data_IF_897042131266
#
_entry.id   IF_897042131266
#
_cell.length_a   1.000
_cell.length_b   1.000
_cell.length_c   1.000
_cell.angle_alpha   90.00
_cell.angle_beta   90.00
_cell.angle_gamma   90.00
#
_symmetry.space_group_name_H-M   'P 1'
#
loop_
_entity.id
_entity.type
_entity.pdbx_description
1 polymer ?
#
# COMPACT_ATOMS: atom_id res chain seq x y z
N UNK A 1 13.63 -10.08 -21.54
CA UNK A 1 15.05 -10.45 -21.03
C UNK A 1 16.36 -10.45 -21.92
N UNK A 2 16.11 -10.75 -23.77
CA UNK A 2 17.02 -10.56 -24.42
C UNK A 2 17.20 -9.64 -25.07
N UNK A 3 16.89 -8.69 -24.87
CA UNK A 3 17.59 -7.61 -25.32
C UNK A 3 18.67 -6.33 -24.57
N UNK A 4 18.65 -6.65 -23.94
CA UNK A 4 20.16 -6.40 -23.12
C UNK A 4 21.30 -7.03 -23.12
N UNK A 5 21.28 -8.04 -23.75
CA UNK A 5 22.72 -8.51 -23.88
C UNK A 5 23.05 -8.37 -24.97
N UNK A 6 22.48 -7.42 -26.41
CA UNK A 6 22.75 -7.49 -27.55
C UNK A 6 23.78 -5.65 -27.45
N UNK A 7 23.38 -5.05 -26.50
CA UNK A 7 23.69 -3.77 -26.49
C UNK A 7 25.72 -3.49 -25.72
N UNK A 8 26.24 -4.66 -24.64
CA UNK A 8 27.53 -4.58 -24.23
C UNK A 8 28.39 -4.92 -25.49
N UNK A 9 28.11 -5.56 -26.84
CA UNK A 9 29.68 -6.05 -27.52
C UNK A 9 30.03 -4.76 -28.33
N UNK A 10 29.60 -3.80 -28.48
CA UNK A 10 30.05 -2.61 -29.51
C UNK A 10 30.47 -1.82 -29.08
N UNK A 11 30.98 -2.01 -27.66
CA UNK A 11 32.18 -1.01 -27.20
C UNK A 11 33.73 -0.99 -27.02
N UNK A 12 34.45 -2.50 -27.72
CA UNK A 12 35.39 -2.38 -27.75
C UNK A 12 36.45 -2.23 -29.22
N UNK A 13 36.39 -1.68 -29.19
CA UNK A 13 36.67 -1.38 -30.69
C UNK A 13 37.68 -0.05 -31.02
N UNK A 14 37.68 0.58 -30.62
CA UNK A 14 38.49 2.10 -30.89
C UNK A 14 39.80 2.50 -29.92
N UNK A 15 40.53 1.10 -29.94
CA UNK A 15 42.32 1.14 -29.66
C UNK A 15 42.82 0.52 -30.48
N UNK A 16 43.01 0.60 -31.58
CA UNK A 16 43.97 0.15 -32.79
C UNK A 16 44.50 1.61 -33.73
N UNK A 17 44.84 2.98 -33.15
CA UNK A 17 45.44 3.96 -34.56
C UNK A 17 46.98 4.41 -33.50
N UNK A 18 48.26 4.12 -34.22
CA UNK A 18 48.93 4.65 -33.74
C UNK A 18 48.61 6.26 -33.75
N UNK A 19 48.45 6.54 -33.02
CA UNK A 19 48.40 8.27 -33.08
C UNK A 19 50.14 8.68 -33.19
N UNK A 20 50.80 8.85 -33.74
CA UNK A 20 51.96 9.33 -33.95
C UNK A 20 51.97 10.89 -33.63
N UNK A 21 51.94 10.89 -31.71
CA UNK A 21 52.19 12.43 -30.82
C UNK A 21 53.54 12.97 -30.87
N UNK A 22 53.64 13.65 -31.54
CA UNK A 22 54.60 14.97 -31.43
C UNK A 22 54.69 14.83 -29.80
N UNK A 23 55.79 14.48 -29.13
CA UNK A 23 56.19 14.46 -27.48
C UNK A 23 56.03 15.73 -27.29
N UNK A 24 54.85 16.64 -26.94
CA UNK A 24 54.97 17.47 -26.12
C UNK A 24 55.66 17.18 -24.70
N UNK A 25 57.25 17.66 -24.74
CA UNK A 25 57.85 17.77 -23.39
C UNK A 25 57.11 18.88 -22.95
N UNK A 26 56.96 18.93 -22.13
CA UNK A 26 56.34 20.36 -20.97
C UNK A 26 57.49 20.84 -20.78
N UNK A 27 58.46 21.40 -21.41
CA UNK A 27 58.79 22.28 -20.43
C UNK A 27 57.86 23.43 -20.17
N UNK A 28 57.75 23.34 -18.87
CA UNK A 28 56.99 23.98 -17.95
C UNK A 28 56.98 25.53 -18.13
N UNK A 29 57.13 26.58 -18.76
CA UNK A 29 56.94 27.43 -19.11
C UNK A 29 56.21 28.38 -18.17
N UNK A 30 56.54 29.26 -17.54
CA UNK A 30 55.73 30.40 -16.83
C UNK A 30 54.08 30.66 -17.34
N UNK A 31 54.19 30.72 -18.90
CA UNK A 31 53.14 31.21 -19.79
C UNK A 31 52.29 30.60 -19.50
N UNK A 32 52.57 28.79 -19.66
CA UNK A 32 51.52 27.90 -19.96
C UNK A 32 50.59 27.34 -18.49
N UNK A 33 51.35 28.15 -17.75
CA UNK A 33 50.79 27.47 -16.00
C UNK A 33 49.28 28.02 -15.98
N UNK A 34 48.91 29.16 -16.80
CA UNK A 34 47.92 30.05 -17.05
C UNK A 34 46.72 29.07 -17.43
N UNK A 35 46.93 28.11 -18.82
CA UNK A 35 46.42 27.72 -19.26
C UNK A 35 46.14 26.07 -18.62
N UNK A 36 46.57 25.94 -17.72
CA UNK A 36 46.05 24.34 -17.22
C UNK A 36 44.96 24.84 -15.96
N UNK A 37 45.50 25.87 -14.98
CA UNK A 37 44.42 26.30 -13.88
C UNK A 37 43.29 26.89 -14.38
N UNK A 38 43.04 27.44 -15.69
CA UNK A 38 41.88 27.62 -16.33
C UNK A 38 41.39 26.53 -16.42
N UNK A 39 41.85 25.82 -17.54
CA UNK A 39 40.94 23.97 -17.60
C UNK A 39 40.31 23.48 -16.65
N UNK A 40 40.96 23.85 -15.19
CA UNK A 40 40.55 23.27 -14.04
C UNK A 40 39.35 23.91 -13.25
N UNK A 41 39.63 25.13 -13.18
CA UNK A 41 38.36 26.28 -12.82
C UNK A 41 37.10 25.54 -13.75
N UNK A 42 37.21 25.34 -15.10
CA UNK A 42 35.96 25.28 -16.15
C UNK A 42 35.08 24.21 -15.47
N UNK A 43 36.03 22.93 -15.10
CA UNK A 43 35.21 22.22 -14.57
C UNK A 43 34.95 22.41 -12.99
N UNK A 44 35.26 23.08 -12.37
CA UNK A 44 34.84 23.62 -10.68
C UNK A 44 33.37 24.09 -10.88
N UNK A 45 33.32 24.74 -11.95
CA UNK A 45 31.92 25.97 -12.19
C UNK A 45 31.02 24.94 -12.54
N UNK A 46 31.04 23.94 -13.04
CA UNK A 46 30.04 22.94 -13.48
C UNK A 46 29.45 22.38 -11.83
N UNK A 47 30.74 21.80 -11.49
CA UNK A 47 30.00 21.23 -10.11
C UNK A 47 28.45 21.85 -8.95
N UNK A 48 28.73 23.49 -9.07
CA UNK A 48 27.85 24.32 -8.14
C UNK A 48 26.52 24.35 -8.38
N UNK A 49 25.87 24.07 -9.68
CA UNK A 49 24.82 24.11 -10.07
C UNK A 49 23.72 23.11 -9.81
N UNK A 50 24.38 22.28 -9.39
CA UNK A 50 23.71 21.00 -9.67
C UNK A 50 23.35 20.72 -8.14
N UNK A 51 23.21 21.39 -7.01
CA UNK A 51 22.92 21.15 -5.65
C UNK A 51 21.31 21.20 -6.01
N UNK A 52 20.86 22.76 -6.64
CA UNK A 52 19.60 22.75 -6.10
C UNK A 52 18.72 21.74 -7.02
N UNK A 53 19.22 21.39 -8.26
CA UNK A 53 18.42 19.84 -8.90
C UNK A 53 18.44 19.01 -7.93
N UNK A 54 19.25 18.72 -7.27
CA UNK A 54 19.12 17.61 -6.48
C UNK A 54 18.25 17.85 -4.67
N UNK A 55 17.79 18.89 -4.35
CA UNK A 55 17.19 19.15 -3.54
C UNK A 55 15.86 19.39 -3.97
N UNK A 56 15.59 19.96 -5.12
CA UNK A 56 13.86 19.73 -5.63
C UNK A 56 13.65 18.10 -5.93
N UNK A 57 14.50 17.33 -6.27
CA UNK A 57 14.30 16.31 -6.55
C UNK A 57 14.05 15.84 -5.32
N UNK A 58 14.78 15.52 -4.28
CA UNK A 58 14.42 15.13 -3.00
C UNK A 58 13.08 15.46 -2.41
N UNK A 59 12.64 17.32 -2.23
CA UNK A 59 11.73 16.99 -1.81
C UNK A 59 10.18 16.52 -2.66
N UNK A 60 10.61 16.68 -4.09
CA UNK A 60 9.13 16.04 -4.85
C UNK A 60 9.30 14.64 -4.32
N UNK A 61 10.28 14.01 -4.12
CA UNK A 61 10.11 12.83 -3.73
C UNK A 61 9.77 12.37 -1.99
N UNK A 62 10.31 13.17 -1.22
CA UNK A 62 9.38 13.40 0.03
C UNK A 62 8.37 13.44 -0.05
N UNK A 63 7.43 14.64 -1.10
CA UNK A 63 5.88 14.67 -1.67
C UNK A 63 5.29 13.74 -2.08
N UNK A 64 6.04 12.76 -2.62
CA UNK A 64 5.41 11.62 -3.63
C UNK A 64 5.22 10.41 -2.36
N UNK A 65 5.95 10.45 -1.74
CA UNK A 65 6.44 9.41 -0.64
C UNK A 65 5.05 9.57 0.18
N UNK A 66 4.93 10.57 0.72
CA UNK A 66 3.62 11.29 1.72
C UNK A 66 2.70 11.46 1.34
N UNK A 67 2.57 11.67 0.14
CA UNK A 67 1.22 11.32 -1.02
C UNK A 67 0.72 9.88 -0.76
N UNK A 68 1.93 8.80 -0.99
CA UNK A 68 1.59 7.41 -1.19
C UNK A 68 1.05 6.84 0.37
N UNK A 69 1.59 7.70 1.37
CA UNK A 69 1.54 7.12 2.91
C UNK A 69 -0.15 7.76 2.72
N UNK A 70 -0.41 8.39 2.66
CA UNK A 70 -1.84 8.73 2.88
C UNK A 70 -2.97 8.37 2.16
N UNK A 71 -2.40 7.94 0.89
CA UNK A 71 -3.45 6.91 0.03
C UNK A 71 -3.50 5.26 0.98
N UNK A 72 -2.28 4.85 1.05
CA UNK A 72 -2.60 3.88 2.32
C UNK A 72 -3.33 3.71 3.55
N UNK A 73 -3.23 4.85 3.98
CA UNK A 73 -4.08 4.86 5.09
C UNK A 73 -5.36 4.97 4.89
N UNK A 74 -6.20 5.77 3.66
CA UNK A 74 -6.86 5.77 3.03
C UNK A 74 -7.82 4.49 2.76
N UNK A 75 -6.73 3.60 2.58
CA UNK A 75 -7.55 2.70 2.32
C UNK A 75 -7.70 1.56 3.17
N UNK A 76 -6.95 1.44 4.20
CA UNK A 76 -6.70 0.90 5.36
C UNK A 76 -8.27 1.60 6.21
N UNK A 77 -8.50 2.95 6.10
CA UNK A 77 -9.39 3.41 7.03
C UNK A 77 -10.79 2.90 6.21
N UNK A 78 -10.93 2.48 4.95
CA UNK A 78 -12.07 2.29 3.99
C UNK A 78 -12.05 0.79 4.25
N UNK A 79 -11.13 0.16 4.28
CA UNK A 79 -10.97 -1.53 5.04
C UNK A 79 -12.21 -2.11 6.31
N UNK A 80 -11.14 -0.88 7.63
CA UNK A 80 -11.86 -0.63 8.73
C UNK A 80 -13.19 -0.42 8.61
N UNK A 81 -13.42 0.36 7.97
CA UNK A 81 -15.08 0.95 8.05
C UNK A 81 -15.99 -0.35 7.88
N UNK A 82 -15.78 -0.65 6.33
CA UNK A 82 -16.36 -2.20 5.59
C UNK A 82 -16.18 -3.52 6.45
N UNK A 83 -15.19 -3.47 7.12
CA UNK A 83 -15.40 -4.43 8.66
C UNK A 83 -16.52 -4.11 9.99
N UNK A 84 -16.77 -3.36 9.99
CA UNK A 84 -17.26 -2.31 11.24
C UNK A 84 -18.71 -2.48 10.69
N UNK A 85 -19.41 -1.85 9.42
CA UNK A 85 -20.19 -2.27 8.96
C UNK A 85 -20.80 -4.32 8.79
N UNK A 86 -20.06 -5.00 8.76
CA UNK A 86 -20.41 -6.00 9.05
C UNK A 86 -20.84 -6.59 10.26
N UNK A 87 -19.83 -5.90 11.52
CA UNK A 87 -20.09 -6.01 12.94
C UNK A 87 -21.27 -6.48 12.97
N UNK A 88 -21.55 -7.33 13.70
CA UNK A 88 -23.36 -7.59 14.33
C UNK A 88 -22.88 -7.53 15.76
N UNK A 89 -24.05 -6.23 16.19
CA UNK A 89 -24.15 -6.50 17.36
C UNK A 89 -24.49 -6.73 18.56
N UNK A 90 -23.94 -6.96 19.27
CA UNK A 90 -23.70 -7.74 21.03
C UNK A 90 -25.12 -7.95 21.90
N UNK A 91 -25.39 -6.60 21.61
CA UNK A 91 -26.83 -6.36 22.30
C UNK A 91 -27.91 -7.32 21.85
N UNK A 92 -27.78 -7.69 20.49
CA UNK A 92 -28.69 -8.49 19.88
C UNK A 92 -28.56 -9.89 19.81
N UNK A 93 -27.45 -10.18 20.35
CA UNK A 93 -27.01 -11.57 20.54
C UNK A 93 -27.63 -12.17 21.50
N UNK A 94 -28.20 -13.51 21.78
CA UNK A 94 -28.88 -14.33 22.70
C UNK A 94 -28.52 -15.58 22.77
N UNK A 95 -28.55 -16.27 23.43
CA UNK A 95 -28.21 -17.84 24.03
C UNK A 95 -29.51 -18.36 24.00
N UNK A 96 -29.81 -19.09 22.70
CA UNK A 96 -31.36 -19.99 23.23
C UNK A 96 -31.11 -21.51 23.42
N UNK A 97 -32.25 -22.30 23.94
CA UNK A 97 -31.95 -23.57 23.77
C UNK A 97 -32.46 -23.89 23.02
N UNK A 98 -32.07 -24.87 21.75
CA UNK A 98 -32.60 -25.42 20.63
C UNK A 98 -32.91 -27.27 20.70
N UNK A 99 -33.80 -27.85 20.17
CA UNK A 99 -33.62 -29.33 19.89
C UNK A 99 -32.59 -30.17 19.70
N UNK A 100 -31.39 -28.89 19.45
CA UNK A 100 -29.88 -29.04 19.06
C UNK A 100 -29.21 -28.55 19.76
N UNK A 101 -29.61 -28.44 21.27
CA UNK A 101 -28.69 -28.11 22.43
C UNK A 101 -28.49 -26.28 22.03
N UNK A 102 -28.08 -25.45 23.31
CA UNK A 102 -27.37 -24.36 23.16
C UNK A 102 -27.37 -23.66 21.77
N UNK A 103 -27.72 -22.56 21.39
CA UNK A 103 -27.08 -21.74 20.13
C UNK A 103 -27.18 -20.65 20.17
N UNK A 104 -25.89 -20.10 20.27
CA UNK A 104 -26.05 -18.19 20.00
C UNK A 104 -26.62 -17.69 18.63
N UNK A 105 -27.69 -17.20 18.76
CA UNK A 105 -28.32 -15.97 17.72
C UNK A 105 -28.76 -14.79 17.92
N UNK A 106 -29.41 -14.38 16.97
CA UNK A 106 -29.72 -12.93 16.71
C UNK A 106 -30.81 -12.84 16.48
N UNK A 107 -31.88 -12.15 17.27
CA UNK A 107 -32.96 -11.23 16.94
C UNK A 107 -33.32 -10.48 15.62
N UNK A 108 -34.04 -11.05 14.96
CA UNK A 108 -34.27 -10.56 13.45
C UNK A 108 -34.55 -8.82 13.94
N UNK A 109 -36.03 -8.88 14.81
CA UNK A 109 -36.56 -7.36 15.05
C UNK A 109 -35.01 -6.63 15.87
N UNK A 110 -34.47 -7.27 16.51
CA UNK A 110 -33.42 -6.82 17.35
C UNK A 110 -32.60 -5.86 16.32
N UNK A 111 -31.93 -6.49 15.17
CA UNK A 111 -31.22 -6.16 14.21
C UNK A 111 -31.88 -4.75 13.16
N UNK A 112 -32.95 -5.13 12.88
CA UNK A 112 -33.60 -4.26 12.20
C UNK A 112 -34.00 -3.06 12.69
N UNK A 113 -34.18 -3.20 14.40
CA UNK A 113 -33.61 -1.77 14.75
C UNK A 113 -32.46 -0.95 14.91
N UNK A 114 -31.25 -2.03 15.54
CA UNK A 114 -30.63 -1.42 15.92
C UNK A 114 -29.12 -1.80 14.81
N UNK A 115 -29.01 -2.41 13.86
CA UNK A 115 -28.26 -2.61 13.00
C UNK A 115 -28.97 -2.01 11.78
N UNK A 116 -27.97 -0.97 11.19
CA UNK A 116 -28.00 -0.65 10.07
C UNK A 116 -28.48 -1.51 8.29
N UNK A 117 -27.16 -2.68 8.52
CA UNK A 117 -27.21 -3.65 7.57
C UNK A 117 -28.06 -4.34 7.83
N UNK A 118 -29.09 -4.69 8.28
CA UNK A 118 -29.87 -5.59 8.71
C UNK A 118 -30.49 -6.41 6.97
N UNK A 119 -30.85 -5.42 6.70
CA UNK A 119 -31.02 -5.61 5.11
C UNK A 119 -30.75 -6.56 4.19
N UNK A 120 -29.35 -5.91 4.55
CA UNK A 120 -28.70 -7.17 3.79
C UNK A 120 -28.00 -8.51 4.37
N UNK A 121 -28.56 -8.90 5.57
CA UNK A 121 -28.22 -10.43 6.23
C UNK A 121 -29.25 -10.83 5.39
N UNK A 122 -28.33 -12.62 4.94
CA UNK A 122 -29.05 -13.77 4.35
C UNK A 122 -29.98 -14.47 4.84
N UNK A 123 -31.11 -14.21 3.86
CA UNK A 123 -32.52 -15.27 4.50
C UNK A 123 -31.91 -16.44 4.58
N UNK A 124 -31.53 -17.17 4.05
CA UNK A 124 -30.82 -18.71 4.50
C UNK A 124 -30.41 -19.01 6.06
N UNK A 125 -30.07 -17.59 6.54
CA UNK A 125 -29.43 -17.43 7.96
C UNK A 125 -30.56 -17.57 9.10
N UNK A 126 -31.87 -16.79 8.37
CA UNK A 126 -32.78 -16.68 9.15
C UNK A 126 -33.62 -18.12 9.67
N UNK A 127 -34.08 -18.40 10.60
CA UNK A 127 -34.99 -18.97 11.31
C UNK A 127 -35.72 -19.09 12.52
N UNK A 128 -36.81 -19.79 12.73
CA UNK A 128 -37.46 -19.54 13.72
C UNK A 128 -37.16 -20.82 14.59
N UNK A 129 -37.42 -19.76 16.13
CA UNK A 129 -37.25 -20.77 17.59
C UNK A 129 -38.50 -20.44 17.92
N UNK A 130 -38.84 -21.50 18.62
CA UNK A 130 -39.37 -21.44 20.14
C UNK A 130 -38.56 -20.91 20.87
N UNK A 131 -39.14 -19.86 21.92
CA UNK A 131 -37.67 -18.94 22.85
C UNK A 131 -38.87 -18.11 23.72
N UNK A 132 -39.04 -18.80 25.30
CA UNK A 132 -39.65 -17.51 25.81
C UNK A 132 -41.38 -18.02 25.72
N UNK A 133 -41.86 -18.62 25.44
CA UNK A 133 -43.19 -19.14 25.41
C UNK A 133 -43.91 -18.73 23.87
N UNK A 134 -42.73 -18.43 22.68
CA UNK A 134 -43.35 -17.96 21.60
C UNK A 134 -42.32 -18.10 20.35
N UNK A 135 -42.59 -18.19 19.44
CA UNK A 135 -42.07 -18.43 18.01
C UNK A 135 -41.51 -16.86 17.87
N UNK A 136 -40.12 -16.74 17.79
CA UNK A 136 -38.98 -16.02 16.73
C UNK A 136 -38.50 -16.15 15.90
N UNK A 137 -38.20 -15.24 14.99
CA UNK A 137 -37.25 -14.99 13.78
C UNK A 137 -36.22 -14.58 14.06
N UNK A 138 -34.95 -15.21 14.00
CA UNK A 138 -33.45 -15.22 14.20
C UNK A 138 -32.71 -15.76 13.55
N UNK A 139 -31.44 -14.75 13.40
CA UNK A 139 -29.90 -15.61 12.52
C UNK A 139 -29.19 -16.01 13.44
N UNK A 140 -28.92 -17.29 12.89
CA UNK A 140 -27.77 -18.48 13.58
C UNK A 140 -26.53 -17.40 13.22
N UNK A 141 -25.75 -17.43 14.76
CA UNK A 141 -24.98 -17.11 14.73
C UNK A 141 -23.57 -17.28 13.79
N UNK A 142 -23.16 -18.93 13.71
CA UNK A 142 -22.37 -19.86 13.12
C UNK A 142 -22.80 -19.67 11.28
N UNK A 143 -24.23 -19.23 10.82
CA UNK A 143 -24.54 -19.11 9.54
C UNK A 143 -23.89 -18.11 9.08
N UNK A 144 -23.79 -16.79 10.14
CA UNK A 144 -23.67 -15.46 9.37
C UNK A 144 -22.33 -15.60 9.35
N UNK A 145 -21.91 -15.76 10.52
CA UNK A 145 -19.98 -16.00 10.06
C UNK A 145 -19.68 -16.96 8.73
N UNK A 146 -20.14 -17.98 8.66
CA UNK A 146 -19.79 -18.66 7.13
C UNK A 146 -20.47 -17.42 6.17
N UNK A 147 -21.16 -16.61 6.29
CA UNK A 147 -21.78 -15.84 4.89
C UNK A 147 -20.43 -14.44 4.75
N UNK A 148 -19.11 -14.47 5.97
CA UNK A 148 -18.51 -13.29 6.16
C UNK A 148 -19.21 -12.23 7.15
N UNK A 149 -19.93 -12.19 8.25
CA UNK A 149 -20.56 -11.54 9.03
C UNK A 149 -19.57 -11.55 10.07
N UNK A 150 -19.52 -10.45 10.51
CA UNK A 150 -18.43 -10.66 12.10
C UNK A 150 -19.33 -11.01 12.91
N UNK A 151 -19.07 -11.69 13.98
CA UNK A 151 -20.40 -12.38 15.60
C UNK A 151 -19.51 -10.79 16.56
N UNK A 152 -20.27 -10.58 17.11
CA UNK A 152 -19.54 -9.76 18.19
C UNK A 152 -19.23 -11.12 19.04
N UNK A 153 -17.96 -11.11 19.47
CA UNK A 153 -17.20 -12.16 20.68
C UNK A 153 -18.15 -11.36 21.55
N UNK A 154 -18.72 -11.94 23.02
CA UNK A 154 -18.51 -11.95 23.86
C UNK A 154 -17.32 -12.42 24.86
N UNK A 155 -16.73 -11.77 25.41
CA UNK A 155 -16.07 -11.73 26.75
C UNK A 155 -16.75 -12.22 27.53
#
# INVERSE_FOLDING_TARGET
MSRILLAAILGLGLATSPVSAPQAQAQINQEQAGQLLAALAAIGVLGVAIDKYKDDRKDRERERERAAERERQRDRDRYRDHRAERALPAVCQHRVETGRGLRTVYGKRCLQRNFQQARHLPRRCERIVHAYGRDRAVYGARCLQRQGWTVAQRH
#
